data_IF_402163863962
#
_entry.id   IF_402163863962
#
_cell.length_a   1.000
_cell.length_b   1.000
_cell.length_c   1.000
_cell.angle_alpha   90.00
_cell.angle_beta   90.00
_cell.angle_gamma   90.00
#
_symmetry.space_group_name_H-M   'P 1'
#
loop_
_entity.id
_entity.type
_entity.pdbx_description
1 polymer ?
#
# COMPACT_ATOMS: atom_id res chain seq x y z
N UNK A 1 -17.64 -33.39 -4.67
CA UNK A 1 -16.79 -32.32 -4.71
C UNK A 1 -16.75 -31.93 -2.65
N UNK A 2 -15.70 -32.72 -2.28
CA UNK A 2 -14.50 -33.73 -1.15
C UNK A 2 -14.34 -32.21 0.01
N UNK A 3 -14.61 -32.78 1.13
CA UNK A 3 -14.21 -32.07 2.35
C UNK A 3 -12.31 -32.61 1.46
N UNK A 4 -11.41 -31.90 1.83
CA UNK A 4 -10.07 -31.67 1.17
C UNK A 4 -9.07 -31.27 2.66
N UNK A 5 -8.39 -32.15 2.81
CA UNK A 5 -7.40 -31.92 3.71
C UNK A 5 -6.07 -31.06 3.30
N UNK A 6 -5.48 -30.03 3.28
CA UNK A 6 -4.38 -29.30 3.07
C UNK A 6 -2.96 -30.08 3.42
N UNK A 7 -2.40 -30.50 2.50
CA UNK A 7 -1.02 -30.92 2.63
C UNK A 7 0.01 -30.07 3.84
N UNK A 8 0.16 -31.28 4.57
CA UNK A 8 0.98 -30.63 6.18
C UNK A 8 1.02 -31.70 7.26
N UNK A 9 1.27 -31.14 8.08
CA UNK A 9 1.57 -31.95 9.71
C UNK A 9 -0.26 -31.74 10.12
N UNK A 10 -0.77 -30.46 9.67
CA UNK A 10 -1.67 -30.35 10.83
C UNK A 10 -2.94 -30.89 10.26
N UNK A 11 -4.20 -31.32 10.59
CA UNK A 11 -5.59 -31.83 10.38
C UNK A 11 -6.63 -30.36 10.48
N UNK A 12 -5.84 -29.72 8.92
CA UNK A 12 -6.28 -28.42 8.49
C UNK A 12 -7.22 -28.95 6.95
N UNK A 13 -8.43 -28.57 6.84
CA UNK A 13 -9.80 -28.90 6.09
C UNK A 13 -9.66 -27.83 5.42
N UNK A 14 -10.24 -28.04 4.01
CA UNK A 14 -10.62 -26.86 3.42
C UNK A 14 -12.13 -27.46 2.72
N UNK A 15 -13.39 -26.83 2.19
CA UNK A 15 -14.19 -27.28 1.67
C UNK A 15 -15.61 -25.97 1.65
N UNK A 16 -16.62 -26.68 0.90
CA UNK A 16 -18.05 -25.74 0.60
C UNK A 16 -19.03 -26.04 1.48
N UNK A 17 -19.87 -25.46 1.26
CA UNK A 17 -21.08 -25.61 2.63
C UNK A 17 -21.61 -26.58 2.27
N UNK A 18 -21.58 -27.19 1.25
CA UNK A 18 -22.55 -28.57 1.32
C UNK A 18 -21.00 -29.97 2.01
N UNK A 19 -20.20 -29.21 2.31
CA UNK A 19 -19.54 -30.34 2.93
C UNK A 19 -20.40 -30.82 4.65
N UNK A 20 -20.84 -29.52 5.08
CA UNK A 20 -21.64 -29.79 6.36
C UNK A 20 -22.71 -30.31 6.14
N UNK A 21 -23.28 -31.23 5.58
CA UNK A 21 -24.29 -31.94 4.99
C UNK A 21 -23.52 -33.64 5.26
N UNK A 22 -22.39 -33.48 5.10
CA UNK A 22 -21.82 -34.36 5.25
C UNK A 22 -21.54 -35.23 6.37
N UNK A 23 -22.13 -35.96 7.29
CA UNK A 23 -22.41 -35.95 8.62
C UNK A 23 -21.10 -37.53 8.38
N UNK A 24 -21.17 -38.57 8.24
CA UNK A 24 -20.32 -39.47 8.09
C UNK A 24 -18.70 -39.16 7.77
N UNK A 25 -18.72 -38.27 6.89
CA UNK A 25 -16.80 -37.03 6.31
C UNK A 25 -16.58 -36.74 7.07
N UNK A 26 -17.09 -35.81 8.12
CA UNK A 26 -16.95 -35.33 9.30
C UNK A 26 -16.27 -35.62 10.57
N UNK A 27 -17.58 -37.10 10.76
CA UNK A 27 -17.23 -38.02 11.79
C UNK A 27 -15.53 -38.42 11.43
N UNK A 28 -15.62 -39.26 10.35
CA UNK A 28 -14.67 -39.87 10.08
C UNK A 28 -13.45 -39.18 10.24
N UNK A 29 -13.58 -37.83 9.69
CA UNK A 29 -12.24 -37.20 9.73
C UNK A 29 -12.13 -36.17 11.36
N UNK A 30 -12.86 -36.87 11.79
CA UNK A 30 -12.67 -36.18 13.12
C UNK A 30 -12.19 -34.64 13.28
N UNK A 31 -13.26 -33.96 12.78
CA UNK A 31 -13.33 -32.64 12.62
C UNK A 31 -14.06 -32.13 14.22
N UNK A 32 -13.78 -31.13 15.17
CA UNK A 32 -14.14 -30.55 15.97
C UNK A 32 -14.25 -28.90 16.19
N UNK A 33 -13.50 -28.27 14.73
CA UNK A 33 -13.53 -27.04 14.59
C UNK A 33 -13.96 -26.18 13.35
N UNK A 34 -14.90 -25.62 13.52
CA UNK A 34 -15.40 -25.09 12.01
C UNK A 34 -15.37 -23.49 11.74
N UNK A 35 -15.14 -23.21 10.62
CA UNK A 35 -14.67 -21.82 10.49
C UNK A 35 -15.69 -21.61 8.96
N UNK A 36 -16.57 -20.43 9.23
CA UNK A 36 -17.85 -20.50 8.36
C UNK A 36 -16.76 -19.15 7.77
N UNK A 37 -17.20 -18.92 6.72
CA UNK A 37 -16.37 -17.59 5.93
C UNK A 37 -17.22 -17.22 4.58
N UNK A 38 -18.82 -16.68 5.06
CA UNK A 38 -20.01 -16.87 4.26
C UNK A 38 -21.13 -15.84 5.33
N UNK A 39 -21.61 -15.11 4.65
CA UNK A 39 -22.77 -14.27 5.55
C UNK A 39 -24.36 -15.32 5.50
N UNK A 40 -24.26 -15.92 6.48
CA UNK A 40 -25.35 -17.73 6.80
C UNK A 40 -25.44 -17.68 7.86
N UNK A 41 -26.77 -18.09 8.29
CA UNK A 41 -27.32 -18.72 9.47
C UNK A 41 -27.33 -20.15 9.75
N UNK A 42 -26.20 -20.54 10.95
CA UNK A 42 -26.57 -22.15 10.46
C UNK A 42 -27.20 -22.82 11.89
N UNK A 43 -27.79 -21.67 12.59
CA UNK A 43 -28.83 -22.77 13.53
C UNK A 43 -29.20 -24.00 13.20
N UNK A 44 -29.99 -23.87 12.32
CA UNK A 44 -30.56 -24.91 11.86
C UNK A 44 -30.06 -26.03 10.99
N UNK A 45 -28.45 -26.16 11.26
CA UNK A 45 -27.73 -27.44 11.35
C UNK A 45 -27.85 -28.63 12.12
N UNK A 46 -28.37 -29.29 11.75
CA UNK A 46 -28.32 -30.42 12.90
C UNK A 46 -26.64 -30.94 13.64
N UNK A 47 -26.44 -31.84 14.51
CA UNK A 47 -25.27 -31.68 15.36
C UNK A 47 -24.53 -30.57 15.21
N UNK A 48 -24.95 -29.12 14.71
CA UNK A 48 -23.71 -28.12 14.88
C UNK A 48 -23.71 -27.67 15.99
N UNK A 49 -24.22 -27.86 17.64
CA UNK A 49 -23.13 -27.76 18.71
C UNK A 49 -22.32 -28.60 18.81
N UNK A 50 -22.09 -29.82 17.95
CA UNK A 50 -20.96 -30.60 18.38
C UNK A 50 -19.88 -30.11 18.15
N UNK A 51 -19.06 -28.64 17.60
CA UNK A 51 -18.03 -28.25 17.18
C UNK A 51 -17.86 -26.97 17.92
N UNK A 52 -16.71 -26.43 17.39
CA UNK A 52 -16.49 -25.03 18.48
C UNK A 52 -16.57 -24.48 17.03
N UNK A 53 -17.20 -22.98 16.88
CA UNK A 53 -17.56 -22.32 15.53
C UNK A 53 -16.95 -21.16 15.67
N UNK A 54 -16.37 -20.38 14.49
CA UNK A 54 -16.08 -18.84 13.83
C UNK A 54 -16.71 -19.00 12.70
N UNK A 55 -17.10 -17.85 12.99
CA UNK A 55 -18.15 -16.96 11.84
C UNK A 55 -17.52 -15.71 11.45
N UNK A 56 -17.23 -15.67 9.81
CA UNK A 56 -16.45 -14.33 9.44
C UNK A 56 -17.69 -13.86 8.77
N UNK A 57 -18.39 -13.05 8.54
CA UNK A 57 -19.50 -13.29 7.31
C UNK A 57 -19.08 -11.96 6.62
N UNK A 58 -18.47 -12.99 5.41
CA UNK A 58 -18.31 -11.44 4.01
C UNK A 58 -18.22 -12.56 2.81
N UNK A 59 -18.50 -11.82 1.77
CA UNK A 59 -19.26 -12.08 0.39
C UNK A 59 -17.77 -12.04 -0.56
N UNK A 60 -18.09 -12.67 -1.64
CA UNK A 60 -16.87 -13.26 -2.19
C UNK A 60 -16.96 -12.19 -3.39
N UNK A 61 -16.29 -11.06 -2.76
CA UNK A 61 -16.37 -9.80 -3.84
C UNK A 61 -14.87 -9.64 -3.69
N UNK A 62 -14.46 -8.32 -4.30
CA UNK A 62 -12.94 -8.10 -4.40
C UNK A 62 -12.68 -6.64 -3.76
N UNK A 63 -13.92 -6.25 -3.39
CA UNK A 63 -13.71 -4.96 -2.27
C UNK A 63 -14.25 -5.43 -1.03
N UNK A 64 -14.47 -6.64 -0.21
CA UNK A 64 -14.45 -6.91 0.86
C UNK A 64 -13.28 -7.05 1.56
N UNK A 65 -13.41 -6.71 2.99
CA UNK A 65 -12.10 -6.57 3.66
C UNK A 65 -12.13 -8.58 4.39
N UNK A 66 -11.24 -8.97 3.94
CA UNK A 66 -10.46 -10.13 4.67
C UNK A 66 -9.47 -10.15 5.76
N UNK A 67 -8.90 -9.07 4.78
CA UNK A 67 -7.64 -8.89 5.62
C UNK A 67 -7.61 -8.60 7.28
N UNK A 68 -8.42 -8.29 7.50
CA UNK A 68 -8.58 -7.87 9.38
C UNK A 68 -9.15 -8.94 10.01
N UNK A 69 -9.66 -10.33 9.03
CA UNK A 69 -9.78 -11.28 9.89
C UNK A 69 -8.52 -12.34 10.02
N UNK A 70 -7.31 -12.04 9.45
CA UNK A 70 -6.63 -13.24 9.15
C UNK A 70 -5.83 -13.39 10.68
N UNK A 71 -5.69 -12.29 11.75
CA UNK A 71 -5.12 -12.56 12.77
C UNK A 71 -5.88 -13.50 13.52
N UNK A 72 -7.57 -13.04 13.81
CA UNK A 72 -8.32 -13.83 14.37
C UNK A 72 -8.86 -15.32 14.11
N UNK A 73 -9.00 -15.20 12.58
CA UNK A 73 -8.89 -16.54 12.24
C UNK A 73 -7.47 -17.80 12.26
N UNK A 74 -6.82 -17.26 12.01
CA UNK A 74 -5.26 -17.73 12.11
C UNK A 74 -5.25 -18.57 13.38
N UNK A 75 -5.42 -17.23 14.40
CA UNK A 75 -4.88 -17.62 15.85
C UNK A 75 -6.00 -18.44 16.69
N UNK A 76 -7.22 -18.79 16.03
CA UNK A 76 -8.42 -19.94 15.83
C UNK A 76 -8.07 -20.96 15.73
N UNK A 77 -7.29 -21.29 14.27
CA UNK A 77 -6.94 -22.40 14.09
C UNK A 77 -5.71 -23.25 14.26
N UNK A 78 -4.72 -22.50 14.93
CA UNK A 78 -3.20 -22.35 15.74
C UNK A 78 -4.46 -22.99 17.25
N UNK A 79 -4.82 -22.70 17.65
CA UNK A 79 -6.21 -23.12 19.49
C UNK A 79 -6.67 -23.97 18.91
N UNK A 80 -7.05 -24.37 17.78
CA UNK A 80 -8.27 -25.42 17.21
C UNK A 80 -7.57 -26.58 17.05
N UNK A 81 -6.29 -26.61 16.46
CA UNK A 81 -5.04 -27.25 15.83
C UNK A 81 -4.71 -27.95 17.45
N UNK A 82 -4.37 -27.13 18.25
CA UNK A 82 -3.79 -27.67 20.19
C UNK A 82 -4.69 -28.27 20.61
N UNK A 83 -5.97 -27.78 20.74
CA UNK A 83 -7.47 -28.74 21.52
C UNK A 83 -7.78 -30.01 21.08
N UNK A 84 -7.09 -30.73 20.79
CA UNK A 84 -7.25 -32.48 20.53
C UNK A 84 -8.46 -32.90 21.53
N UNK A 85 -8.89 -33.86 21.32
CA UNK A 85 -9.82 -34.71 22.24
C UNK A 85 -8.89 -36.33 22.13
N UNK A 86 -9.26 -36.59 23.36
CA UNK A 86 -8.84 -38.25 23.96
C UNK A 86 -6.98 -38.49 23.11
N UNK A 87 -6.06 -38.07 22.94
CA UNK A 87 -5.31 -37.82 22.71
C UNK A 87 -4.59 -37.74 21.74
N UNK A 88 -5.93 -37.61 20.64
CA UNK A 88 -5.60 -37.09 19.41
C UNK A 88 -5.40 -35.42 18.98
N UNK A 89 -4.86 -35.07 18.05
CA UNK A 89 -4.49 -33.61 17.45
C UNK A 89 -5.95 -32.96 16.89
N UNK A 90 -6.46 -31.68 17.54
CA UNK A 90 -7.76 -31.19 17.01
C UNK A 90 -7.52 -30.89 15.88
N UNK A 91 -9.06 -31.26 15.10
CA UNK A 91 -8.71 -30.63 13.53
C UNK A 91 -9.79 -30.07 12.78
N UNK A 92 -9.80 -29.20 12.01
CA UNK A 92 -10.02 -27.80 11.60
C UNK A 92 -10.67 -28.00 10.33
N UNK A 93 -12.16 -27.60 10.35
CA UNK A 93 -12.86 -27.48 8.78
C UNK A 93 -12.84 -25.71 8.78
N UNK A 94 -12.06 -24.92 7.27
CA UNK A 94 -12.24 -23.93 6.79
C UNK A 94 -13.12 -23.84 5.81
N UNK A 95 -14.36 -23.73 5.90
CA UNK A 95 -15.23 -23.49 4.58
C UNK A 95 -15.98 -22.08 4.19
N UNK A 96 -16.23 -21.81 2.98
CA UNK A 96 -17.46 -21.02 2.34
C UNK A 96 -18.27 -21.56 1.61
N UNK A 97 -18.69 -20.64 0.50
CA UNK A 97 -20.24 -21.65 -0.29
C UNK A 97 -19.54 -22.51 -0.73
N UNK A 98 -18.17 -22.45 -2.36
CA UNK A 98 -18.23 -23.38 -2.96
C UNK A 98 -16.79 -24.08 -2.13
N UNK A 99 -15.84 -23.36 -1.40
CA UNK A 99 -14.85 -23.77 -1.72
C UNK A 99 -13.51 -23.18 -2.00
N UNK A 100 -13.66 -21.85 -2.81
CA UNK A 100 -12.80 -21.98 -3.88
C UNK A 100 -12.22 -20.21 -3.78
N UNK A 101 -12.43 -19.55 -2.78
CA UNK A 101 -12.19 -18.54 -2.69
C UNK A 101 -11.48 -17.87 -1.35
N UNK A 102 -12.82 -17.44 -0.58
CA UNK A 102 -13.43 -17.13 0.79
C UNK A 102 -12.13 -17.75 1.81
N UNK A 103 -12.73 -19.67 1.84
CA UNK A 103 -12.30 -19.86 2.81
C UNK A 103 -11.01 -20.68 2.36
N UNK A 104 -10.21 -20.48 0.94
CA UNK A 104 -9.24 -21.15 0.49
C UNK A 104 -8.30 -19.61 1.13
N UNK A 105 -8.94 -18.04 1.29
CA UNK A 105 -8.25 -17.01 1.33
C UNK A 105 -7.76 -17.35 3.36
N UNK A 106 -8.65 -17.57 3.77
CA UNK A 106 -7.82 -17.88 4.89
C UNK A 106 -7.19 -19.24 5.35
N UNK A 107 -7.46 -20.35 4.71
CA UNK A 107 -6.00 -21.11 4.39
C UNK A 107 -4.85 -20.32 4.09
N UNK A 108 -4.59 -19.85 3.41
CA UNK A 108 -3.26 -19.06 2.87
C UNK A 108 -3.21 -18.34 4.04
N UNK A 109 -3.90 -17.68 4.22
CA UNK A 109 -3.41 -16.60 5.20
C UNK A 109 -2.83 -17.07 6.95
N UNK A 110 -3.33 -18.33 6.85
CA UNK A 110 -2.95 -19.11 8.10
C UNK A 110 -1.43 -20.06 7.68
N UNK A 111 -1.64 -20.60 6.79
CA UNK A 111 -0.22 -21.10 6.20
C UNK A 111 0.85 -19.99 6.17
N UNK A 112 0.76 -18.42 5.74
CA UNK A 112 1.56 -17.63 5.09
C UNK A 112 1.81 -17.11 7.05
N UNK A 113 1.42 -16.91 7.68
CA UNK A 113 1.53 -16.82 9.12
C UNK A 113 2.36 -18.27 10.01
N UNK A 114 2.18 -19.46 9.70
CA UNK A 114 2.49 -20.56 10.24
C UNK A 114 3.90 -20.69 9.60
N UNK A 115 3.92 -20.54 8.61
CA UNK A 115 5.10 -21.19 7.97
C UNK A 115 6.01 -19.90 6.90
N UNK A 116 6.74 -18.49 7.58
CA UNK A 116 7.88 -17.97 7.36
C UNK A 116 8.17 -17.89 5.73
N UNK A 117 8.39 -19.34 5.51
CA UNK A 117 9.12 -19.41 4.48
C UNK A 117 8.25 -19.68 2.78
N UNK A 118 6.72 -19.69 3.41
CA UNK A 118 6.02 -19.39 1.91
C UNK A 118 5.75 -18.04 1.78
N UNK A 119 5.79 -18.13 0.14
CA UNK A 119 5.04 -16.85 -0.44
C UNK A 119 3.93 -17.48 -0.88
N UNK A 120 2.68 -16.07 -0.82
CA UNK A 120 1.01 -16.46 -1.53
C UNK A 120 1.18 -17.47 -2.78
N UNK A 121 2.23 -17.13 -3.71
CA UNK A 121 1.71 -18.54 -4.68
C UNK A 121 2.19 -20.05 -4.36
N UNK A 122 3.11 -20.17 -3.51
CA UNK A 122 3.56 -21.57 -3.13
C UNK A 122 2.43 -21.95 -2.05
N UNK A 123 1.91 -21.10 -1.04
CA UNK A 123 0.57 -21.30 -0.42
C UNK A 123 -0.83 -21.77 -1.18
N UNK A 124 -0.93 -20.99 -2.02
CA UNK A 124 -1.61 -21.41 -2.57
C UNK A 124 -1.71 -22.56 -3.74
N UNK A 125 -0.30 -22.91 -4.23
CA UNK A 125 -0.10 -23.94 -4.77
C UNK A 125 -0.44 -25.06 -3.98
N UNK A 126 -0.05 -25.71 -2.79
CA UNK A 126 -0.10 -25.99 -1.63
C UNK A 126 -1.38 -26.68 -1.71
N UNK A 127 -2.43 -25.71 -1.26
CA UNK A 127 -3.84 -25.68 -0.96
C UNK A 127 -4.72 -26.57 -2.48
N UNK A 128 -4.23 -26.01 -3.74
CA UNK A 128 -4.17 -26.79 -5.14
C UNK A 128 -4.14 -28.28 -5.17
N UNK A 129 -3.33 -28.50 -4.49
CA UNK A 129 -3.07 -30.10 -4.40
C UNK A 129 -3.89 -30.94 -3.94
N UNK A 130 -4.31 -30.56 -2.84
CA UNK A 130 -5.84 -31.03 -2.11
C UNK A 130 -6.99 -30.10 -2.81
N UNK A 131 -6.76 -29.47 -3.83
CA UNK A 131 -8.36 -28.90 -3.92
C UNK A 131 -7.88 -27.83 -5.25
N UNK A 132 -7.88 -28.77 -6.50
CA UNK A 132 -7.56 -28.09 -8.02
C UNK A 132 -8.28 -26.43 -8.01
N UNK A 133 -9.69 -26.55 -7.39
CA UNK A 133 -10.61 -25.60 -8.07
C UNK A 133 -10.25 -24.21 -7.13
N UNK A 134 -9.01 -24.12 -5.88
CA UNK A 134 -8.30 -23.24 -5.01
C UNK A 134 -8.24 -22.02 -6.04
N UNK A 135 -8.65 -20.60 -6.03
CA UNK A 135 -9.11 -19.45 -7.00
C UNK A 135 -9.50 -18.77 -5.81
N UNK A 136 -8.89 -17.97 -4.57
CA UNK A 136 -9.18 -16.77 -4.77
C UNK A 136 -9.71 -15.29 -5.58
N UNK A 137 -10.57 -14.55 -5.20
CA UNK A 137 -10.65 -13.28 -6.12
C UNK A 137 -9.27 -12.29 -5.95
N UNK A 138 -9.22 -11.65 -7.00
CA UNK A 138 -8.05 -10.74 -6.81
C UNK A 138 -7.88 -10.02 -6.16
N UNK A 139 -8.70 -9.27 -5.36
CA UNK A 139 -8.99 -8.57 -4.35
C UNK A 139 -8.31 -9.36 -2.74
N UNK A 140 -8.40 -10.81 -3.00
CA UNK A 140 -8.55 -11.88 -1.49
C UNK A 140 -6.72 -11.62 -1.93
N UNK A 141 -6.49 -12.42 -3.19
CA UNK A 141 -5.12 -12.11 -3.64
C UNK A 141 -4.27 -10.87 -3.60
N UNK A 142 -4.47 -9.62 -3.43
CA UNK A 142 -3.91 -8.37 -3.23
C UNK A 142 -3.96 -7.76 -1.76
N UNK A 143 -4.77 -8.75 -1.15
CA UNK A 143 -4.84 -8.38 0.84
C UNK A 143 -3.98 -9.64 1.35
N UNK A 144 -3.76 -11.03 0.51
CA UNK A 144 -2.63 -11.66 0.81
C UNK A 144 -1.16 -11.12 0.78
N UNK A 145 -1.10 -10.86 -0.18
CA UNK A 145 0.12 -10.06 -0.90
C UNK A 145 0.35 -8.85 0.22
N UNK A 146 -0.50 -8.28 0.38
CA UNK A 146 -0.44 -7.05 1.50
C UNK A 146 0.15 -7.52 3.04
N UNK A 147 -0.72 -8.70 3.49
CA UNK A 147 -0.30 -9.58 4.35
C UNK A 147 1.36 -10.30 4.78
N UNK A 148 1.37 -10.43 3.70
CA UNK A 148 3.11 -10.58 3.43
C UNK A 148 3.91 -10.19 3.30
N UNK A 149 3.92 -8.79 2.93
CA UNK A 149 4.41 -7.71 3.08
C UNK A 149 4.99 -6.89 4.30
N UNK A 150 3.55 -7.51 4.93
CA UNK A 150 3.70 -6.38 6.28
C UNK A 150 4.17 -7.33 7.55
N UNK A 151 4.70 -8.98 6.71
CA UNK A 151 5.46 -9.88 7.51
C UNK A 151 4.35 -10.92 8.61
N UNK A 152 3.19 -10.76 8.38
CA UNK A 152 1.72 -11.72 8.68
C UNK A 152 2.00 -10.97 10.60
N UNK A 153 1.83 -9.74 10.64
CA UNK A 153 1.92 -9.54 11.88
C UNK A 153 1.04 -9.89 12.72
N UNK A 154 1.11 -9.80 14.02
CA UNK A 154 -0.07 -10.05 15.28
C UNK A 154 -1.24 -9.17 15.53
N UNK A 155 -0.88 -7.87 15.32
CA UNK A 155 -1.56 -6.27 15.29
C UNK A 155 -1.76 -5.87 14.02
N UNK A 156 -2.50 -6.34 13.08
CA UNK A 156 -3.08 -5.94 11.78
C UNK A 156 -3.51 -4.64 11.74
N UNK A 157 -4.15 -4.25 13.06
CA UNK A 157 -4.61 -2.73 13.08
C UNK A 157 -4.10 -1.52 13.32
N UNK A 158 -2.40 -1.64 14.09
CA UNK A 158 -2.30 -0.71 13.94
C UNK A 158 -1.00 -0.56 12.68
N UNK A 159 -0.84 -1.24 12.12
CA UNK A 159 -0.12 -1.32 10.49
C UNK A 159 -0.07 -0.35 9.94
N UNK A 160 1.31 0.77 9.71
CA UNK A 160 0.30 1.71 8.66
C UNK A 160 0.51 1.45 7.47
N UNK A 161 0.46 0.23 6.48
CA UNK A 161 0.46 -0.10 5.50
C UNK A 161 -1.55 -0.65 5.19
N UNK A 162 -1.62 -1.29 6.02
CA UNK A 162 -3.05 -1.95 6.80
C UNK A 162 -3.98 -0.44 6.72
N UNK A 163 -3.56 0.63 7.54
CA UNK A 163 -4.61 1.50 7.32
C UNK A 163 -4.07 2.75 6.59
N UNK A 164 -2.99 2.42 6.12
CA UNK A 164 -3.39 3.40 4.31
C UNK A 164 -4.66 2.72 3.10
N UNK A 165 -4.05 1.10 2.93
CA UNK A 165 -5.12 0.12 2.42
C UNK A 165 -6.78 0.80 2.67
N UNK A 166 -6.96 0.65 3.72
CA UNK A 166 -8.46 1.17 4.75
C UNK A 166 -8.57 2.40 4.05
N UNK A 167 -8.21 3.11 4.43
CA UNK A 167 -7.68 5.13 3.96
C UNK A 167 -8.38 4.74 2.21
N UNK A 168 -7.57 3.86 1.78
CA UNK A 168 -7.53 4.26 -0.18
C UNK A 168 -8.75 3.54 -0.51
N UNK A 169 -9.58 2.30 0.49
CA UNK A 169 -10.83 2.02 0.10
C UNK A 169 -11.80 2.49 0.42
N UNK A 170 -11.74 3.65 1.30
CA UNK A 170 -12.88 4.67 2.21
C UNK A 170 -12.52 5.72 1.22
N UNK A 171 -11.63 6.28 0.45
CA UNK A 171 -11.50 7.46 -0.31
C UNK A 171 -12.29 6.68 -1.98
N UNK A 172 -11.92 5.38 -2.11
CA UNK A 172 -12.26 4.95 -3.87
C UNK A 172 -13.80 5.08 -3.80
N UNK A 173 -14.47 4.45 -2.31
CA UNK A 173 -16.18 4.40 -1.81
C UNK A 173 -16.64 5.94 -1.71
N UNK A 174 -16.15 6.68 -1.42
CA UNK A 174 -16.76 8.37 -1.52
C UNK A 174 -16.60 8.98 -2.68
N UNK A 175 -15.27 8.89 -3.75
CA UNK A 175 -15.14 9.10 -4.44
C UNK A 175 -16.62 8.53 -5.72
N UNK A 176 -16.94 7.19 -5.95
CA UNK A 176 -17.90 6.18 -6.37
C UNK A 176 -19.12 7.31 -5.91
N UNK A 177 -19.20 7.58 -4.83
CA UNK A 177 -20.43 7.79 -4.29
C UNK A 177 -20.34 9.90 -4.59
N UNK A 178 -19.66 10.17 -5.71
CA UNK A 178 -19.30 11.29 -6.01
C UNK A 178 -18.68 12.36 -4.81
N UNK A 179 -19.14 12.02 -3.60
CA UNK A 179 -18.32 12.71 -2.57
C UNK A 179 -16.89 12.94 -2.24
N UNK A 180 -16.51 13.60 -1.70
CA UNK A 180 -14.93 14.02 -0.93
C UNK A 180 -14.86 13.05 0.48
N UNK A 181 -13.73 12.33 1.18
CA UNK A 181 -13.99 11.57 1.99
C UNK A 181 -14.14 12.39 3.02
N UNK A 182 -14.37 11.71 4.38
CA UNK A 182 -15.06 12.45 5.48
C UNK A 182 -13.79 12.39 5.96
N UNK A 183 -12.60 11.64 6.51
CA UNK A 183 -11.61 12.26 6.91
C UNK A 183 -10.35 11.98 6.16
N UNK A 184 -9.59 13.26 6.22
CA UNK A 184 -8.00 12.56 5.32
C UNK A 184 -6.85 12.30 5.79
N UNK A 185 -6.44 11.14 5.76
CA UNK A 185 -4.96 10.67 5.84
C UNK A 185 -3.99 11.96 5.53
N UNK A 186 -3.21 13.09 6.62
CA UNK A 186 -2.09 13.25 5.93
C UNK A 186 -0.81 12.78 6.21
N UNK A 187 -0.29 12.35 5.46
CA UNK A 187 0.95 10.98 5.20
C UNK A 187 2.01 11.88 6.32
N UNK A 188 2.59 13.09 6.23
CA UNK A 188 3.57 13.46 7.04
C UNK A 188 3.27 13.93 8.60
N UNK A 189 2.00 13.09 9.10
CA UNK A 189 1.39 12.77 10.62
C UNK A 189 1.74 11.56 10.83
N UNK A 190 1.82 10.69 9.81
CA UNK A 190 2.11 9.34 9.97
C UNK A 190 3.82 8.85 10.15
N UNK A 191 3.90 8.25 11.31
CA UNK A 191 5.55 7.66 11.85
C UNK A 191 5.94 6.81 10.30
N UNK A 192 7.12 7.48 10.18
CA UNK A 192 7.72 7.12 8.83
C UNK A 192 9.20 5.95 9.44
N UNK A 193 9.27 5.03 9.27
CA UNK A 193 10.59 4.16 9.23
C UNK A 193 11.48 4.80 8.11
N UNK A 194 11.84 6.03 8.05
CA UNK A 194 12.73 6.59 6.89
C UNK A 194 14.18 6.23 7.30
N UNK A 195 14.40 5.30 6.12
CA UNK A 195 15.52 4.89 5.22
C UNK A 195 16.17 6.27 4.45
N UNK A 196 17.10 6.98 4.81
CA UNK A 196 17.42 8.09 5.07
C UNK A 196 18.97 7.68 3.58
N UNK A 197 18.57 6.38 2.54
CA UNK A 197 19.51 6.44 1.35
C UNK A 197 18.94 6.96 0.18
N UNK A 198 19.45 8.21 0.06
CA UNK A 198 19.19 9.21 -1.37
C UNK A 198 19.51 9.88 -1.58
N UNK A 199 19.08 10.83 -2.83
CA UNK A 199 18.68 12.47 -2.99
C UNK A 199 17.89 12.45 -2.31
N UNK A 200 17.76 13.57 -1.45
CA UNK A 200 16.32 14.44 -1.41
C UNK A 200 15.80 15.68 -1.92
N UNK A 201 14.91 15.62 -2.11
CA UNK A 201 14.21 16.68 -3.34
C UNK A 201 13.65 17.67 -2.37
N UNK A 202 13.26 18.25 -2.28
CA UNK A 202 12.34 19.66 -1.52
C UNK A 202 11.65 20.65 -2.46
N UNK A 203 10.58 20.27 -2.22
CA UNK A 203 9.66 21.91 -2.97
C UNK A 203 9.51 22.83 -2.25
N UNK A 204 10.06 23.91 -2.45
CA UNK A 204 9.60 25.25 -2.14
C UNK A 204 8.70 26.12 -2.70
N UNK A 205 8.26 27.35 -1.89
CA UNK A 205 7.37 28.04 -2.40
C UNK A 205 8.10 29.40 -3.00
N UNK A 206 7.86 29.64 -4.29
CA UNK A 206 8.56 30.61 -4.94
C UNK A 206 8.80 31.65 -4.75
N UNK A 207 7.97 32.35 -4.00
CA UNK A 207 7.74 33.42 -3.73
C UNK A 207 8.13 34.02 -1.85
N UNK A 208 8.09 33.01 -1.09
CA UNK A 208 8.72 32.93 0.24
C UNK A 208 8.99 32.00 0.74
N UNK A 209 10.09 31.31 -0.29
CA UNK A 209 10.86 30.00 -0.10
C UNK A 209 10.45 28.91 0.92
N UNK A 210 9.24 28.98 1.64
CA UNK A 210 9.23 28.04 2.73
C UNK A 210 9.10 27.12 2.01
N UNK A 211 9.14 25.89 2.80
CA UNK A 211 9.14 24.31 2.28
C UNK A 211 8.19 23.70 2.38
N UNK A 212 6.86 23.26 1.21
CA UNK A 212 5.56 22.61 1.18
C UNK A 212 5.82 20.90 0.75
N UNK A 213 6.91 20.56 0.29
CA UNK A 213 6.71 18.63 0.43
C UNK A 213 8.47 18.68 0.19
N UNK A 214 8.62 17.03 0.47
CA UNK A 214 9.84 16.45 0.62
C UNK A 214 9.64 15.05 -0.69
N UNK A 215 10.75 14.96 -1.00
CA UNK A 215 10.52 13.55 -1.41
C UNK A 215 9.76 12.38 -1.50
N UNK A 216 9.54 11.72 -0.12
CA UNK A 216 8.97 10.74 0.43
C UNK A 216 7.40 10.87 -0.29
N UNK A 217 6.95 12.64 -0.58
CA UNK A 217 5.22 12.36 -0.52
C UNK A 217 5.10 12.85 -2.33
N UNK A 218 6.21 12.77 -2.63
CA UNK A 218 5.97 13.10 -4.30
C UNK A 218 5.55 12.05 -4.77
N UNK A 219 4.24 11.91 -6.03
CA UNK A 219 4.02 11.02 -6.26
C UNK A 219 4.55 11.18 -8.09
N UNK A 220 5.29 9.60 -8.22
CA UNK A 220 5.95 9.89 -9.39
C UNK A 220 5.58 8.93 -10.09
N UNK A 221 5.13 9.60 -11.90
CA UNK A 221 4.13 8.56 -12.62
C UNK A 221 5.03 8.25 -14.16
N UNK A 222 5.15 7.65 -14.33
CA UNK A 222 6.03 7.35 -15.81
C UNK A 222 4.68 8.15 -16.88
N UNK A 223 5.14 8.46 -17.98
CA UNK A 223 4.85 9.06 -19.08
C UNK A 223 3.98 7.78 -19.96
N UNK A 224 2.99 7.91 -20.57
CA UNK A 224 2.67 7.10 -21.48
C UNK A 224 3.29 7.05 -22.37
N UNK A 225 3.71 6.22 -22.99
CA UNK A 225 4.47 5.89 -24.24
C UNK A 225 3.52 6.43 -25.45
N UNK A 226 3.86 7.71 -26.25
CA UNK A 226 3.18 8.13 -27.19
C UNK A 226 3.30 7.00 -28.76
N UNK A 227 2.07 6.53 -28.21
CA UNK A 227 1.70 5.03 -29.76
C UNK A 227 1.80 6.36 -30.38
N UNK A 228 2.65 6.46 -31.74
CA UNK A 228 2.68 7.33 -33.15
C UNK A 228 1.07 7.09 -33.46
N UNK A 229 0.19 7.60 -34.34
CA UNK A 229 -0.89 7.70 -34.72
C UNK A 229 0.04 6.99 -36.07
N UNK A 230 -0.99 5.44 -36.68
CA UNK A 230 -0.35 4.57 -37.68
C UNK A 230 -0.29 5.94 -38.77
N UNK A 231 0.87 6.13 -39.40
CA UNK A 231 0.96 6.55 -40.18
C UNK A 231 0.64 6.37 -41.58
N UNK A 232 0.01 7.42 -41.68
CA UNK A 232 -0.03 7.87 -43.37
C UNK A 232 1.13 8.06 -44.09
N UNK A 233 1.64 6.98 -45.13
CA UNK A 233 3.01 6.96 -45.25
C UNK A 233 3.43 8.13 -46.31
N UNK A 234 4.23 9.10 -46.73
CA UNK A 234 5.65 9.38 -47.53
C UNK A 234 6.28 10.13 -47.00
N UNK A 235 7.35 10.22 -47.15
CA UNK A 235 8.61 10.94 -46.74
C UNK A 235 10.04 10.38 -46.64
N UNK A 236 11.03 10.66 -46.54
CA UNK A 236 11.87 9.59 -46.28
C UNK A 236 13.28 10.70 -45.52
N UNK A 237 13.76 9.89 -44.20
CA UNK A 237 15.48 10.27 -44.08
C UNK A 237 14.89 10.73 -42.35
N UNK A 238 15.56 9.47 -41.48
CA UNK A 238 17.02 10.01 -40.64
C UNK A 238 16.42 10.27 -39.51
N UNK A 239 16.65 9.13 -38.33
CA UNK A 239 17.47 9.29 -37.36
C UNK A 239 16.78 10.40 -36.08
N UNK A 240 16.26 9.75 -34.99
CA UNK A 240 16.82 9.66 -33.61
C UNK A 240 15.96 8.64 -33.27
N UNK A 241 16.57 7.50 -32.62
CA UNK A 241 16.18 6.64 -31.50
C UNK A 241 16.23 7.18 -30.30
N UNK A 242 15.14 8.15 -29.68
CA UNK A 242 15.03 9.06 -28.63
C UNK A 242 14.38 7.88 -27.49
N UNK A 243 15.53 6.82 -27.53
CA UNK A 243 15.42 6.28 -26.24
C UNK A 243 15.55 7.58 -25.06
N UNK A 244 14.45 8.19 -25.13
CA UNK A 244 14.14 9.14 -24.16
C UNK A 244 14.06 9.27 -22.79
N UNK A 245 15.36 8.96 -21.93
CA UNK A 245 15.36 8.45 -20.12
C UNK A 245 14.05 8.82 -19.24
N UNK A 246 13.76 8.24 -18.28
CA UNK A 246 12.60 8.43 -17.27
C UNK A 246 12.63 9.69 -16.79
N UNK A 247 12.71 10.80 -17.34
CA UNK A 247 12.26 12.19 -17.34
C UNK A 247 11.60 13.00 -16.92
N UNK A 248 10.67 12.73 -15.53
CA UNK A 248 9.52 13.73 -15.18
C UNK A 248 9.75 15.03 -14.94
N UNK A 249 10.85 16.01 -16.12
CA UNK A 249 11.17 17.19 -15.89
C UNK A 249 10.41 17.91 -17.13
N UNK A 250 9.22 16.74 -17.59
CA UNK A 250 8.07 17.69 -18.97
C UNK A 250 7.04 17.57 -18.02
N UNK A 251 6.29 17.18 -17.44
CA UNK A 251 5.27 17.34 -16.63
C UNK A 251 5.56 18.82 -16.17
N UNK A 252 3.81 19.34 -16.21
CA UNK A 252 3.81 20.91 -15.58
C UNK A 252 3.55 21.04 -14.41
N UNK A 253 3.05 19.43 -13.88
CA UNK A 253 2.69 20.03 -12.27
C UNK A 253 3.60 18.47 -11.49
N UNK A 254 3.94 18.57 -10.11
CA UNK A 254 4.45 17.82 -8.95
C UNK A 254 3.10 17.52 -8.39
N UNK A 255 3.04 16.22 -8.10
CA UNK A 255 1.31 15.19 -7.32
C UNK A 255 2.27 15.01 -6.04
N UNK A 256 1.29 15.03 -5.20
CA UNK A 256 1.27 14.67 -3.65
C UNK A 256 0.43 14.12 -3.12
N UNK A 257 1.72 13.63 -1.74
CA UNK A 257 0.38 13.04 -1.25
C UNK A 257 -0.03 14.16 -0.27
N UNK A 258 -1.15 14.16 0.17
CA UNK A 258 -1.74 14.67 1.14
C UNK A 258 -1.25 15.11 2.38
N UNK A 259 -0.75 16.58 2.56
CA UNK A 259 0.12 17.17 3.90
C UNK A 259 -0.80 17.93 4.79
N UNK A 260 -0.05 18.08 6.31
CA UNK A 260 -0.88 18.35 7.14
C UNK A 260 -1.38 20.08 7.09
N UNK A 261 -0.30 20.64 5.86
CA UNK A 261 -0.15 22.15 5.90
C UNK A 261 -1.75 22.33 4.29
N UNK A 262 -2.22 21.22 4.02
CA UNK A 262 -3.40 21.39 3.14
C UNK A 262 -4.31 20.99 3.55
N UNK A 263 -4.40 20.90 4.93
CA UNK A 263 -5.31 20.69 6.09
C UNK A 263 -6.94 21.75 5.69
N UNK A 264 -6.93 23.02 5.86
CA UNK A 264 -7.61 23.41 6.04
C UNK A 264 -8.33 24.02 4.71
N UNK A 265 -8.01 23.17 3.52
CA UNK A 265 -8.20 22.89 2.39
C UNK A 265 -9.40 22.07 1.93
N UNK A 266 -8.47 20.86 2.85
CA UNK A 266 -9.13 19.44 2.47
C UNK A 266 -10.22 18.94 3.22
N UNK A 267 -10.43 19.48 4.26
CA UNK A 267 -11.28 19.28 5.60
C UNK A 267 -12.42 20.06 5.08
N UNK A 268 -12.66 20.84 3.94
CA UNK A 268 -14.05 21.40 3.61
C UNK A 268 -14.85 20.94 3.11
N UNK A 269 -14.79 19.44 2.81
CA UNK A 269 -15.85 18.44 2.20
C UNK A 269 -15.60 18.70 0.76
N UNK A 270 -14.91 19.81 -0.18
CA UNK A 270 -15.47 19.63 -0.96
C UNK A 270 -14.61 19.02 -2.57
N UNK A 271 -14.81 18.58 -3.32
CA UNK A 271 -14.36 17.73 -4.29
C UNK A 271 -13.06 17.90 -5.07
N UNK A 272 -13.02 19.63 -5.08
CA UNK A 272 -11.84 20.14 -5.68
C UNK A 272 -11.72 21.92 -4.75
N UNK A 273 -10.36 21.71 -4.96
CA UNK A 273 -9.85 23.56 -4.48
C UNK A 273 -8.66 23.90 -4.65
N UNK A 274 -8.64 24.83 -4.00
CA UNK A 274 -6.69 25.48 -4.68
C UNK A 274 -6.24 25.15 -3.65
N UNK A 275 -4.46 25.38 -3.80
CA UNK A 275 -3.83 24.47 -2.73
C UNK A 275 -3.14 26.38 -2.63
N UNK A 276 -3.37 27.23 -1.51
CA UNK A 276 -2.25 28.18 -1.17
C UNK A 276 -0.72 27.99 -0.42
N UNK A 277 0.04 28.67 -0.34
CA UNK A 277 1.32 28.77 0.19
C UNK A 277 0.79 28.91 1.94
N UNK A 278 1.39 27.85 2.65
CA UNK A 278 0.87 28.03 4.22
C UNK A 278 1.19 29.12 5.12
N UNK A 279 1.98 29.83 4.52
CA UNK A 279 2.43 31.18 4.98
C UNK A 279 1.84 32.20 4.49
N UNK A 280 1.00 32.90 6.08
CA UNK A 280 -0.42 33.77 5.66
C UNK A 280 0.11 34.99 5.25
N UNK A 281 1.40 35.47 5.46
CA UNK A 281 2.10 36.57 4.81
C UNK A 281 2.40 36.60 3.11
N UNK A 282 2.74 35.34 2.39
CA UNK A 282 2.92 35.18 1.28
C UNK A 282 1.25 34.83 0.56
N UNK A 283 0.50 33.93 0.72
CA UNK A 283 -0.78 33.32 0.52
C UNK A 283 -0.88 33.33 -1.25
N UNK A 284 0.28 32.80 -1.56
CA UNK A 284 0.57 32.66 -2.82
C UNK A 284 -0.51 31.45 -3.72
N UNK A 285 -0.65 31.40 -4.57
CA UNK A 285 -1.66 30.35 -5.44
C UNK A 285 -0.84 29.35 -5.58
N UNK A 286 -0.55 28.30 -5.21
CA UNK A 286 0.52 27.25 -5.48
C UNK A 286 0.05 26.40 -6.42
N UNK A 287 -1.37 25.81 -6.10
CA UNK A 287 -1.92 24.54 -7.60
C UNK A 287 -3.54 24.35 -7.19
N UNK A 288 -3.68 22.91 -6.96
CA UNK A 288 -4.95 22.82 -7.07
C UNK A 288 -5.07 21.34 -6.20
N UNK A 289 -6.27 20.87 -5.25
CA UNK A 289 -6.63 19.50 -5.50
C UNK A 289 -7.85 19.12 -5.97
N UNK A 290 -8.28 17.71 -6.78
CA UNK A 290 -9.15 17.14 -7.45
C UNK A 290 -9.09 15.66 -6.81
N UNK A 291 -10.41 15.35 -5.99
CA UNK A 291 -10.43 14.19 -5.46
C UNK A 291 -10.71 13.25 -6.64
N UNK A 292 -11.49 13.21 -7.39
CA UNK A 292 -11.65 12.71 -8.28
C UNK A 292 -10.97 12.53 -9.84
N UNK A 293 -9.34 13.34 -9.30
CA UNK A 293 -8.19 13.14 -9.98
C UNK A 293 -7.96 13.90 -11.44
N UNK A 294 -7.14 13.92 -11.86
CA UNK A 294 -7.05 14.67 -13.18
C UNK A 294 -5.64 13.92 -13.94
N UNK A 295 -5.69 14.31 -15.25
CA UNK A 295 -4.69 14.01 -16.36
C UNK A 295 -3.40 14.91 -16.04
N UNK A 296 -2.38 14.46 -16.13
CA UNK A 296 -0.99 15.00 -16.52
C UNK A 296 -0.60 15.38 -17.38
N UNK A 297 -0.15 16.42 -17.99
CA UNK A 297 0.75 16.53 -19.29
C UNK A 297 1.17 15.72 -19.79
N UNK A 298 1.47 14.79 -19.18
CA UNK A 298 2.40 13.51 -19.56
C UNK A 298 1.72 12.07 -20.26
N UNK A 299 -0.19 12.39 -20.20
CA UNK A 299 -0.85 12.00 -20.43
C UNK A 299 -1.47 10.83 -18.96
N UNK A 300 -0.54 10.47 -17.85
CA UNK A 300 -1.25 9.43 -16.92
C UNK A 300 -2.23 10.08 -16.04
N UNK A 301 -3.56 9.56 -16.21
CA UNK A 301 -4.35 9.62 -14.91
C UNK A 301 -4.02 10.31 -13.49
N UNK A 302 -4.31 11.24 -13.01
CA UNK A 302 -3.39 10.96 -11.06
C UNK A 302 -4.97 10.82 -10.10
N UNK A 303 -4.99 10.53 -9.65
CA UNK A 303 -6.76 9.92 -8.48
C UNK A 303 -6.23 9.48 -7.21
N UNK A 304 -6.37 10.18 -6.23
CA UNK A 304 -6.76 12.15 -5.74
C UNK A 304 -5.61 12.73 -6.53
N UNK A 305 -5.86 13.78 -7.07
CA UNK A 305 -5.11 14.75 -7.35
C UNK A 305 -4.69 15.69 -6.73
N UNK A 306 -3.70 16.02 -5.56
CA UNK A 306 -2.85 17.27 -5.20
C UNK A 306 -1.65 17.18 -6.03
N UNK A 307 -2.01 18.64 -6.34
CA UNK A 307 -0.98 19.00 -7.38
C UNK A 307 -0.17 20.79 -6.74
N UNK A 308 0.96 20.81 -7.41
CA UNK A 308 1.50 22.22 -7.40
C UNK A 308 2.25 22.25 -8.97
N UNK A 309 2.28 23.38 -8.73
CA UNK A 309 2.42 24.29 -10.23
C UNK A 309 3.63 24.13 -10.61
N UNK A 310 4.39 23.44 -11.22
CA UNK A 310 6.18 23.94 -11.26
C UNK A 310 6.49 25.58 -11.39
N UNK A 311 6.10 26.42 -11.96
CA UNK A 311 6.67 27.63 -12.44
C UNK A 311 6.20 28.28 -10.67
N UNK A 312 5.23 27.56 -9.75
CA UNK A 312 4.84 28.86 -8.46
C UNK A 312 6.09 27.56 -7.59
N UNK A 313 6.95 26.64 -7.83
CA UNK A 313 7.97 25.84 -6.39
C UNK A 313 9.18 26.00 -7.50
N UNK A 314 9.47 26.08 -6.17
CA UNK A 314 11.34 25.70 -6.74
C UNK A 314 11.64 24.76 -5.93
N UNK A 315 12.37 23.53 -6.51
CA UNK A 315 12.69 22.13 -6.85
C UNK A 315 14.29 22.30 -5.92
N UNK A 316 14.78 22.11 -4.96
CA UNK A 316 16.09 22.13 -3.92
C UNK A 316 16.56 20.12 -3.70
N UNK A 317 17.18 20.13 -4.39
CA UNK A 317 18.47 18.68 -4.41
C UNK A 317 19.31 18.67 -3.24
N UNK A 318 18.55 18.10 -1.97
CA UNK A 318 19.69 18.13 -0.96
C UNK A 318 21.19 16.76 -1.20
N UNK A 319 21.88 17.10 -1.33
CA UNK A 319 22.72 16.03 -1.35
C UNK A 319 23.10 16.00 0.25
N UNK A 320 22.98 14.46 0.43
CA UNK A 320 23.80 13.86 1.76
C UNK A 320 24.85 14.37 1.96
N UNK A 321 24.94 14.87 3.20
CA UNK A 321 26.55 14.84 3.43
C UNK A 321 26.89 13.55 3.75
N UNK A 322 28.20 13.16 3.67
CA UNK A 322 28.85 12.03 4.03
C UNK A 322 28.74 12.03 5.69
N UNK A 323 28.36 11.01 6.50
CA UNK A 323 28.27 11.14 7.93
C UNK A 323 29.81 11.61 8.66
N UNK A 324 30.07 12.75 8.64
CA UNK A 324 31.23 13.36 9.42
C UNK A 324 31.82 11.92 10.54
N UNK A 325 32.75 11.31 9.95
CA UNK A 325 33.44 10.31 11.15
C UNK A 325 33.79 10.84 12.05
N UNK A 326 33.74 10.35 13.02
CA UNK A 326 33.98 11.06 14.60
C UNK A 326 35.76 11.14 14.90
N UNK A 327 36.43 11.72 14.60
CA UNK A 327 37.83 12.05 14.60
C UNK A 327 38.32 13.29 14.21
N UNK A 328 37.90 13.82 13.11
CA UNK A 328 38.72 14.77 12.56
C UNK A 328 38.60 16.58 12.89
N UNK A 329 39.56 16.87 13.77
CA UNK A 329 39.79 18.26 14.30
C UNK A 329 39.47 19.31 12.88
N UNK A 330 38.87 20.15 13.49
CA UNK A 330 38.41 21.43 12.61
C UNK A 330 39.91 21.80 11.87
N UNK A 331 39.83 22.05 10.52
CA UNK A 331 41.03 22.83 10.48
C UNK A 331 40.75 24.64 10.24
N UNK A 332 41.82 24.86 11.31
CA UNK A 332 41.73 26.39 11.83
C UNK A 332 41.71 27.44 10.46
N UNK A 333 40.30 28.27 10.38
CA UNK A 333 40.42 28.79 9.45
C UNK A 333 41.55 30.02 8.84
N UNK A 334 42.23 29.37 7.45
CA UNK A 334 43.34 30.61 7.32
C UNK A 334 42.65 31.96 7.04
N UNK A 335 42.89 33.18 7.95
CA UNK A 335 42.71 34.64 7.55
C UNK A 335 44.02 34.76 6.80
N UNK A 336 42.85 35.33 5.51
CA UNK A 336 43.32 36.12 3.87
C UNK A 336 44.09 37.35 4.61
N UNK A 337 45.31 37.75 4.46
CA UNK A 337 45.42 38.99 4.29
C UNK A 337 45.41 39.28 3.45
N UNK A 338 44.85 41.22 3.17
CA UNK A 338 45.09 41.85 2.38
C UNK A 338 46.08 42.41 1.69
N UNK A 339 45.87 42.55 -0.26
CA UNK A 339 47.45 42.47 -1.05
C UNK A 339 47.75 43.40 -0.83
N UNK A 340 49.23 43.99 -0.73
CA UNK A 340 50.16 44.86 -0.42
C UNK A 340 49.83 45.89 -2.00
N UNK A 341 50.10 47.01 -1.37
CA UNK A 341 49.92 48.42 -2.30
C UNK A 341 51.73 48.45 -3.14
N UNK A 342 51.69 48.48 -4.05
CA UNK A 342 53.15 48.90 -4.73
C UNK A 342 53.40 50.48 -4.20
N UNK A 343 55.08 50.14 -4.06
CA UNK A 343 55.55 51.14 -4.02
C UNK A 343 55.74 52.10 -5.13
N UNK A 344 55.68 53.57 -4.61
CA UNK A 344 56.52 54.78 -5.32
C UNK A 344 57.42 55.09 -4.45
N UNK A 345 58.31 55.41 -4.89
CA UNK A 345 59.87 56.25 -4.64
C UNK A 345 59.11 57.79 -5.03
N UNK A 346 59.39 58.49 -4.10
CA UNK A 346 59.78 59.97 -5.09
C UNK A 346 60.93 60.11 -4.12
N UNK A 347 61.99 61.02 -5.24
CA UNK A 347 63.66 61.67 -4.77
C UNK A 347 62.86 62.66 -3.95
N UNK A 348 64.27 62.70 -3.45
CA UNK A 348 64.56 63.73 -2.51
C UNK A 348 64.61 65.13 -3.31
N UNK A 349 64.27 66.37 -3.37
CA UNK A 349 65.14 67.17 -2.97
C UNK A 349 64.84 68.50 -1.93
#
# INVERSE_FOLDING_TARGET
>A
MALSRVPGEDELYVGGIFTLSRKNTLADTGITHVISVLKYDFKDFEDWEKYEHLSIEVDDVEDENLLGEFERSGSWIEEGLRKGKDDHKGSVLVHCAMGRSRSVTIVIAYLLRRYPQHTVDSALALVREAREMAEPNDGFMEQLHLYKEMGCPHDIDSQPKYQRWLYQKEVGLALAAGMAPDTVRFEDEQVQEESREGKQVELRCRKCRRTLATSPYLINHLPKPVVPPQQSSTGPIASLDRVLPPQHTACTHHFLQPLSWMRAELEQGLLSGRLECPNVKCNAKLGQYIWQGMKCSCGVWICPAFSLQKGRVDEVVLRAEPAQVPGSRPKAGGIRSPPDSKSRRFEKM
#
